data_IF_566293277296
#
_entry.id   IF_566293277296
#
_cell.length_a   1.000
_cell.length_b   1.000
_cell.length_c   1.000
_cell.angle_alpha   90.00
_cell.angle_beta   90.00
_cell.angle_gamma   90.00
#
_symmetry.space_group_name_H-M   'P 1'
#
loop_
_entity.id
_entity.type
_entity.pdbx_description
1 polymer ?
#
# COMPACT_ATOMS: atom_id res chain seq x y z
N UNK A 1 -13.50 -30.22 -12.89
CA UNK A 1 -13.53 -28.78 -13.72
C UNK A 1 -11.35 -28.29 -13.90
N UNK A 2 -11.40 -28.52 -15.33
CA UNK A 2 -9.57 -28.69 -15.60
C UNK A 2 -8.88 -27.22 -15.55
N UNK A 3 -8.28 -27.52 -15.22
CA UNK A 3 -6.53 -26.36 -14.85
C UNK A 3 -6.21 -26.21 -16.36
N UNK A 4 -6.49 -25.19 -16.51
CA UNK A 4 -5.75 -24.61 -17.82
C UNK A 4 -4.25 -23.90 -17.65
N UNK A 5 -2.80 -24.90 -17.80
CA UNK A 5 -1.98 -24.25 -17.25
C UNK A 5 -1.61 -22.98 -19.31
N UNK A 6 -1.15 -22.13 -18.29
CA UNK A 6 -0.78 -21.39 -19.05
C UNK A 6 0.30 -20.72 -18.93
N UNK A 7 1.96 -21.18 -19.29
CA UNK A 7 3.03 -20.60 -18.67
C UNK A 7 3.63 -20.49 -17.06
N UNK A 8 3.81 -22.00 -16.63
CA UNK A 8 4.62 -22.31 -16.01
C UNK A 8 4.86 -22.09 -14.43
N UNK A 9 3.72 -20.37 -14.20
CA UNK A 9 3.85 -20.25 -12.92
C UNK A 9 2.63 -20.25 -12.44
N UNK A 10 2.41 -21.06 -11.24
CA UNK A 10 0.94 -21.50 -10.88
C UNK A 10 0.62 -20.09 -10.15
N UNK A 11 -0.36 -19.05 -11.10
CA UNK A 11 -0.82 -17.69 -10.39
C UNK A 11 -1.87 -17.89 -9.47
N UNK A 12 -1.31 -18.38 -8.37
CA UNK A 12 -2.20 -18.73 -7.24
C UNK A 12 -3.69 -17.35 -7.08
N UNK A 13 -4.65 -18.41 -7.69
CA UNK A 13 -6.26 -17.23 -7.88
C UNK A 13 -6.33 -16.96 -6.06
N UNK A 14 -6.14 -15.46 -5.89
CA UNK A 14 -6.35 -14.81 -4.94
C UNK A 14 -7.52 -14.94 -4.52
N UNK A 15 -7.91 -15.72 -3.12
CA UNK A 15 -9.22 -16.38 -2.90
C UNK A 15 -10.09 -15.58 -2.08
N UNK A 16 -9.53 -14.61 -0.93
CA UNK A 16 -9.81 -13.92 -0.63
C UNK A 16 -9.16 -12.27 -0.45
N UNK A 17 -9.51 -11.34 0.80
CA UNK A 17 -9.05 -10.24 0.97
C UNK A 17 -7.69 -10.52 1.84
N UNK A 18 -8.10 -11.50 2.80
CA UNK A 18 -7.13 -11.73 3.85
C UNK A 18 -6.23 -12.31 3.31
N UNK A 19 -5.74 -12.79 1.88
CA UNK A 19 -4.60 -13.53 1.28
C UNK A 19 -3.86 -12.53 0.52
N UNK A 20 -4.10 -11.04 0.62
CA UNK A 20 -3.41 -10.20 0.39
C UNK A 20 -2.48 -9.67 1.01
N UNK A 21 -1.35 -8.35 1.36
CA UNK A 21 -0.07 -8.33 1.69
C UNK A 21 -1.50 -7.38 2.38
N UNK A 22 -1.31 -7.51 3.89
CA UNK A 22 -1.61 -5.83 4.26
C UNK A 22 -1.11 -4.62 4.65
N UNK A 23 0.17 -4.35 3.27
CA UNK A 23 0.87 -3.17 3.37
C UNK A 23 1.13 -3.23 2.23
N UNK A 24 1.21 -1.90 1.60
CA UNK A 24 1.95 -1.34 0.43
C UNK A 24 3.11 -0.05 1.35
N UNK A 25 4.39 0.07 -0.08
CA UNK A 25 5.34 0.62 -0.08
C UNK A 25 5.18 1.74 -1.25
N UNK A 26 4.69 2.99 -0.66
CA UNK A 26 4.25 4.09 -1.34
C UNK A 26 5.77 4.60 -1.86
N UNK A 27 6.53 4.81 -3.37
CA UNK A 27 8.08 5.16 -3.29
C UNK A 27 7.96 6.58 -4.10
N UNK A 28 8.91 7.38 -4.26
CA UNK A 28 9.13 8.32 -4.64
C UNK A 28 8.18 9.33 -4.12
N UNK A 29 7.77 9.63 -2.86
CA UNK A 29 7.11 10.74 -2.16
C UNK A 29 7.74 11.60 -2.18
N UNK A 30 6.73 12.74 -2.72
CA UNK A 30 7.89 14.63 -2.74
C UNK A 30 7.87 14.50 -1.07
N UNK A 31 8.71 15.64 -1.41
CA UNK A 31 10.03 15.75 -0.02
C UNK A 31 8.82 16.83 1.02
N UNK A 32 8.01 17.30 0.50
CA UNK A 32 6.93 18.22 0.91
C UNK A 32 5.76 17.65 1.96
N UNK A 33 5.63 16.63 1.50
CA UNK A 33 4.62 15.52 2.27
C UNK A 33 5.60 15.06 3.57
N UNK A 34 6.91 14.88 3.96
CA UNK A 34 7.77 14.89 4.96
C UNK A 34 7.72 16.49 5.76
N UNK A 35 7.86 17.30 5.03
CA UNK A 35 8.24 18.80 5.65
C UNK A 35 6.76 19.73 6.34
N UNK A 36 6.30 19.68 5.21
CA UNK A 36 5.07 20.09 5.29
C UNK A 36 3.41 19.24 6.09
N UNK A 37 3.47 19.68 7.19
CA UNK A 37 1.73 19.40 8.31
C UNK A 37 0.62 19.17 7.29
N UNK A 38 0.14 19.95 6.37
CA UNK A 38 -1.06 19.69 5.41
C UNK A 38 -0.92 19.00 4.25
N UNK A 39 0.42 18.75 3.91
CA UNK A 39 0.67 17.88 2.41
C UNK A 39 0.44 16.64 3.23
N UNK A 40 1.36 16.41 4.45
CA UNK A 40 1.18 15.21 5.36
C UNK A 40 -0.32 14.42 4.98
N UNK A 41 -1.00 15.42 5.95
CA UNK A 41 -2.71 14.86 5.79
C UNK A 41 -3.29 14.82 5.01
N UNK A 42 -3.41 15.64 4.29
CA UNK A 42 -3.55 15.38 2.20
C UNK A 42 -3.72 13.75 2.04
N UNK A 43 -1.76 13.40 2.35
CA UNK A 43 -1.16 12.78 1.62
C UNK A 43 -2.02 11.17 2.40
N UNK A 44 -2.26 11.52 3.81
CA UNK A 44 -2.78 10.10 4.35
C UNK A 44 -4.04 9.74 4.10
N UNK A 45 -5.15 11.20 4.13
CA UNK A 45 -6.44 11.02 3.59
C UNK A 45 -6.53 9.95 2.34
N UNK A 46 -5.45 10.34 1.68
CA UNK A 46 -5.93 9.34 0.05
C UNK A 46 -6.30 7.99 0.60
N UNK A 47 -5.60 7.31 1.78
CA UNK A 47 -5.57 6.34 2.17
C UNK A 47 -6.45 5.94 3.09
N UNK A 48 -6.85 6.99 3.67
CA UNK A 48 -8.07 6.45 5.16
C UNK A 48 -9.27 6.63 4.52
N UNK A 49 -9.56 7.18 3.30
CA UNK A 49 -10.69 7.45 2.85
C UNK A 49 -11.16 6.07 2.48
N UNK A 50 -10.33 4.91 2.34
CA UNK A 50 -10.07 3.40 1.85
C UNK A 50 -10.71 2.66 3.34
N UNK A 51 -10.20 2.98 3.93
CA UNK A 51 -10.10 2.24 5.05
C UNK A 51 -9.75 3.32 6.57
N UNK A 52 -10.08 3.43 7.47
CA UNK A 52 -9.91 4.24 8.44
C UNK A 52 -9.00 4.07 9.47
N UNK A 53 -8.79 2.90 9.68
CA UNK A 53 -7.68 2.39 10.74
C UNK A 53 -6.34 1.81 10.35
N UNK A 54 -5.46 2.76 9.15
CA UNK A 54 -4.42 2.91 8.86
C UNK A 54 -3.44 3.39 9.17
N UNK A 55 -2.39 2.51 9.46
CA UNK A 55 -0.56 3.01 10.33
C UNK A 55 0.00 3.26 8.61
N UNK A 56 0.48 4.38 9.17
CA UNK A 56 1.57 5.42 8.16
C UNK A 56 3.49 4.97 8.61
N UNK A 57 4.12 4.25 8.13
CA UNK A 57 5.30 4.64 8.42
C UNK A 57 6.25 5.49 7.66
N UNK A 58 6.54 6.92 7.93
CA UNK A 58 7.12 7.70 7.19
C UNK A 58 9.16 7.51 6.87
N UNK A 59 9.30 6.93 5.93
CA UNK A 59 10.67 6.83 5.86
C UNK A 59 11.41 7.80 5.32
N UNK A 60 11.49 8.98 5.46
CA UNK A 60 12.13 10.38 5.19
C UNK A 60 13.37 10.43 4.23
N UNK A 61 14.48 9.32 4.31
CA UNK A 61 15.46 9.57 4.24
C UNK A 61 15.25 8.63 2.78
N UNK A 62 14.61 7.28 2.31
CA UNK A 62 14.34 6.39 1.37
C UNK A 62 13.04 7.54 0.46
N UNK A 63 12.38 8.49 0.55
CA UNK A 63 11.09 8.73 0.32
C UNK A 63 10.42 7.80 0.08
N UNK A 64 9.89 7.23 0.87
CA UNK A 64 8.78 6.42 1.21
C UNK A 64 8.36 6.45 2.36
N UNK A 65 6.77 5.75 1.63
CA UNK A 65 6.14 5.61 2.94
C UNK A 65 5.44 4.01 3.19
N UNK A 66 5.29 3.70 4.17
CA UNK A 66 5.03 2.42 4.46
C UNK A 66 3.23 2.42 4.71
N UNK A 67 2.36 2.17 4.34
CA UNK A 67 0.65 2.12 4.25
C UNK A 67 0.38 1.00 4.58
N UNK A 68 0.01 0.58 5.72
CA UNK A 68 -0.79 -0.90 6.60
C UNK A 68 -1.99 -0.64 6.89
N UNK A 69 -2.69 -1.66 6.07
CA UNK A 69 -4.14 -1.50 6.20
C UNK A 69 -4.44 -3.04 7.26
N UNK A 70 -5.58 -2.42 7.79
CA UNK A 70 -6.10 -3.46 8.90
C UNK A 70 -7.07 -4.34 8.95
#
# INVERSE_FOLDING_TARGET
>A
MVNKLVNGANISTVKSKDELPNSIIVTQVPEEVFANPDYKENFCQLFTQIEENIHFDFLKSFRRVRVIFR
#
